data_IF_600944791226
#
_entry.id   IF_600944791226
#
_cell.length_a   1.000
_cell.length_b   1.000
_cell.length_c   1.000
_cell.angle_alpha   90.00
_cell.angle_beta   90.00
_cell.angle_gamma   90.00
#
_symmetry.space_group_name_H-M   'P 1'
#
loop_
_entity.id
_entity.type
_entity.pdbx_description
1 polymer ?
#
# COMPACT_ATOMS: atom_id res chain seq x y z
N UNK A 1 -7.76 -11.63 13.35
CA UNK A 1 -7.52 -10.06 13.46
C UNK A 1 -6.44 -9.63 12.67
N UNK A 2 -6.83 -8.72 11.99
CA UNK A 2 -6.07 -7.73 11.09
C UNK A 2 -5.85 -6.03 11.46
N UNK A 3 -4.37 -5.93 11.26
CA UNK A 3 -3.76 -4.34 11.65
C UNK A 3 -3.06 -4.09 10.41
N UNK A 4 -3.32 -2.77 10.23
CA UNK A 4 -2.40 -2.68 8.85
C UNK A 4 -2.19 -1.28 9.10
N UNK A 5 -1.07 -0.44 7.84
CA UNK A 5 -0.94 0.53 7.64
C UNK A 5 -1.03 0.77 6.59
N UNK A 6 -1.68 2.56 5.67
CA UNK A 6 -1.57 2.38 4.39
C UNK A 6 -0.93 3.66 4.69
N UNK A 7 0.16 4.16 3.72
CA UNK A 7 0.88 5.87 3.21
C UNK A 7 0.44 5.48 1.74
N UNK A 8 -0.42 6.64 1.79
CA UNK A 8 -0.60 6.94 0.15
C UNK A 8 -0.25 8.77 -0.57
N UNK A 9 0.46 8.78 -0.80
CA UNK A 9 0.56 10.09 -1.81
C UNK A 9 0.15 10.22 -2.94
N UNK A 10 -1.03 11.44 -2.98
CA UNK A 10 -1.07 11.47 -4.33
C UNK A 10 -1.24 13.36 -4.69
N UNK A 11 0.26 13.54 -5.70
CA UNK A 11 0.65 14.62 -5.96
C UNK A 11 1.09 15.04 -4.37
N UNK A 12 0.90 16.33 -4.14
CA UNK A 12 1.27 16.88 -2.80
C UNK A 12 0.86 16.47 -1.19
N UNK A 13 -0.68 15.50 -1.49
CA UNK A 13 -1.21 15.21 -0.10
C UNK A 13 -0.29 13.88 0.50
N UNK A 14 -0.31 13.34 1.46
CA UNK A 14 0.03 12.49 2.16
C UNK A 14 -0.70 12.04 3.08
N UNK A 15 -1.74 10.97 2.74
CA UNK A 15 -2.87 10.95 3.14
C UNK A 15 -2.13 9.14 4.39
N UNK A 16 -2.17 8.99 5.59
CA UNK A 16 -1.92 8.19 6.30
C UNK A 16 -2.99 7.47 7.11
N UNK A 17 -3.34 6.36 7.03
CA UNK A 17 -4.32 5.31 7.14
C UNK A 17 -4.33 4.46 8.06
N UNK A 18 -4.13 4.15 9.50
CA UNK A 18 -4.21 2.80 10.51
C UNK A 18 -5.43 2.45 10.20
N UNK A 19 -5.63 0.96 10.36
CA UNK A 19 -6.82 0.41 10.18
C UNK A 19 -6.37 -0.84 11.31
N UNK A 20 -7.31 -1.37 11.69
CA UNK A 20 -7.39 -2.56 12.62
C UNK A 20 -9.18 -3.34 12.47
N UNK A 21 -9.44 -4.45 12.27
CA UNK A 21 -10.32 -5.36 11.72
C UNK A 21 -10.48 -6.82 11.85
N UNK A 22 -11.51 -7.61 12.03
CA UNK A 22 -11.74 -8.80 11.55
C UNK A 22 -11.31 -9.27 10.01
N UNK A 23 -10.48 -10.28 10.52
CA UNK A 23 -9.50 -10.80 8.98
C UNK A 23 -10.78 -11.75 8.03
N UNK A 24 -11.26 -11.23 6.91
CA UNK A 24 -11.97 -12.55 6.27
C UNK A 24 -11.23 -13.90 6.01
N UNK A 25 -10.37 -14.83 6.14
CA UNK A 25 -10.14 -15.92 6.25
C UNK A 25 -9.81 -16.14 4.68
N UNK A 26 -10.49 -15.55 3.48
CA UNK A 26 -10.38 -15.77 2.52
C UNK A 26 -9.16 -15.01 1.50
N UNK A 27 -8.66 -13.94 2.80
CA UNK A 27 -7.70 -12.84 2.60
C UNK A 27 -6.47 -13.07 3.23
N UNK A 28 -6.28 -14.38 3.76
CA UNK A 28 -4.86 -14.60 5.04
C UNK A 28 -3.70 -14.95 4.03
N UNK A 29 -3.84 -14.74 2.52
CA UNK A 29 -2.60 -14.86 1.82
C UNK A 29 -1.70 -13.14 1.81
N UNK A 30 -2.78 -12.16 2.34
CA UNK A 30 -2.03 -11.07 1.98
C UNK A 30 -1.38 -10.34 3.20
N UNK A 31 -1.80 -11.23 4.60
CA UNK A 31 -1.00 -10.88 5.49
C UNK A 31 0.29 -11.34 5.76
N UNK A 32 0.96 -10.17 6.54
CA UNK A 32 2.80 -10.51 6.56
C UNK A 32 3.26 -9.76 5.12
N UNK A 33 2.27 -9.13 4.12
CA UNK A 33 2.90 -8.65 2.95
C UNK A 33 3.04 -7.35 2.67
N UNK A 34 4.10 -6.80 2.79
CA UNK A 34 4.08 -4.89 2.14
C UNK A 34 3.97 -4.90 0.46
N UNK A 35 2.90 -4.23 0.19
CA UNK A 35 2.77 -3.85 -0.65
C UNK A 35 3.35 -2.02 -1.06
N UNK A 36 4.55 -1.80 -2.20
CA UNK A 36 4.61 -0.91 -2.75
C UNK A 36 4.61 -0.81 -3.97
N UNK A 37 3.47 0.47 -4.51
CA UNK A 37 3.72 1.27 -6.41
C UNK A 37 3.84 2.87 -6.21
N UNK A 38 4.19 2.64 -7.20
CA UNK A 38 4.91 4.70 -7.06
C UNK A 38 4.28 4.38 -9.10
N UNK A 39 3.93 6.01 -9.06
CA UNK A 39 4.17 6.76 -10.38
C UNK A 39 4.14 7.44 -10.14
N UNK A 40 4.32 8.69 -11.58
CA UNK A 40 4.54 9.65 -11.54
C UNK A 40 3.48 10.72 -10.37
N UNK A 41 2.30 10.25 -10.52
CA UNK A 41 1.31 10.91 -9.67
C UNK A 41 1.02 10.15 -8.42
N UNK A 42 1.06 9.62 -7.68
CA UNK A 42 0.80 8.40 -6.79
C UNK A 42 2.04 7.85 -6.02
N UNK A 43 2.24 7.47 -4.95
CA UNK A 43 2.62 6.34 -4.30
C UNK A 43 1.84 5.65 -3.34
N UNK A 44 1.91 4.94 -3.20
CA UNK A 44 1.23 3.87 -2.12
C UNK A 44 2.30 2.85 -1.61
N UNK A 45 2.14 3.14 -0.24
CA UNK A 45 2.66 1.78 0.61
C UNK A 45 1.82 1.52 1.34
N UNK A 46 1.56 0.05 1.86
CA UNK A 46 0.82 -0.53 2.47
C UNK A 46 1.40 -1.89 3.50
N UNK A 47 0.66 -2.17 4.88
CA UNK A 47 1.40 -3.79 4.97
C UNK A 47 0.30 -3.91 6.04
N UNK A 48 0.25 -5.12 6.36
CA UNK A 48 -0.80 -5.71 6.94
C UNK A 48 -0.04 -7.08 7.86
N UNK A 49 -0.65 -7.26 8.70
CA UNK A 49 -0.18 -8.23 9.75
C UNK A 49 -1.77 -9.05 10.40
N UNK A 50 -1.56 -10.03 10.40
CA UNK A 50 -2.52 -10.83 10.96
C UNK A 50 -2.32 -11.64 12.22
N UNK A 51 -3.02 -12.25 13.39
CA UNK A 51 -2.63 -12.70 14.16
C UNK A 51 -4.36 -13.71 14.31
N UNK A 52 -4.27 -14.56 15.01
CA UNK A 52 -5.36 -15.56 15.41
C UNK A 52 -5.57 -15.95 16.66
N UNK A 53 -5.73 -14.87 17.36
CA UNK A 53 -6.38 -14.90 19.14
C UNK A 53 -6.65 -13.38 19.34
N UNK A 54 -7.59 -13.67 20.50
CA UNK A 54 -8.75 -12.73 20.62
C UNK A 54 -8.21 -11.44 20.79
N UNK A 55 -8.58 -10.06 20.54
CA UNK A 55 -7.70 -8.84 20.43
C UNK A 55 -6.45 -8.76 20.53
N UNK A 56 -5.87 -9.58 19.56
CA UNK A 56 -4.25 -9.80 19.04
C UNK A 56 -3.74 -8.48 18.59
N UNK A 57 -4.54 -7.73 17.58
CA UNK A 57 -4.43 -6.55 16.84
C UNK A 57 -4.39 -5.57 17.91
N UNK A 58 -4.96 -5.51 19.36
CA UNK A 58 -4.34 -4.20 20.06
C UNK A 58 -3.28 -3.76 20.06
N UNK A 59 -2.77 -2.38 20.55
CA UNK A 59 -2.02 -1.50 20.73
C UNK A 59 -1.66 -0.76 19.78
N UNK A 60 -0.20 -0.27 19.70
CA UNK A 60 -0.05 0.94 18.89
C UNK A 60 0.18 0.02 16.97
N UNK A 61 -0.33 0.35 16.16
CA UNK A 61 0.22 0.54 14.69
C UNK A 61 1.31 0.79 14.24
N UNK A 62 2.20 -0.04 14.08
CA UNK A 62 3.68 0.35 13.84
C UNK A 62 3.76 0.65 12.43
N UNK A 63 5.06 1.98 12.56
CA UNK A 63 4.92 2.60 11.16
C UNK A 63 6.30 2.61 10.72
N UNK A 64 6.44 1.52 9.94
CA UNK A 64 7.89 1.27 9.55
C UNK A 64 8.51 2.67 8.29
N UNK A 65 10.14 2.80 8.95
CA UNK A 65 10.43 3.83 7.70
C UNK A 65 10.35 4.05 6.26
N UNK A 66 10.18 4.75 5.68
CA UNK A 66 10.20 4.84 4.10
C UNK A 66 11.18 4.06 3.10
N UNK A 67 11.37 2.90 2.25
CA UNK A 67 12.89 2.75 1.95
C UNK A 67 12.20 3.36 0.70
N UNK A 68 13.18 4.23 0.58
CA UNK A 68 13.21 5.07 -1.12
C UNK A 68 14.59 4.52 -1.94
N UNK A 69 14.97 3.08 -1.53
CA UNK A 69 16.00 3.18 -2.40
C UNK A 69 15.23 2.41 -3.72
N UNK A 70 15.93 2.82 -4.78
CA UNK A 70 15.44 2.20 -5.93
C UNK A 70 15.88 0.52 -6.66
N UNK A 71 14.90 0.00 -6.93
CA UNK A 71 14.88 -1.43 -7.32
C UNK A 71 15.69 -1.48 -8.25
N UNK A 72 15.95 -0.52 -9.37
CA UNK A 72 16.58 -0.80 -10.32
C UNK A 72 15.85 -0.73 -11.41
N UNK A 73 14.80 -1.35 -11.29
CA UNK A 73 13.59 -1.69 -12.74
C UNK A 73 12.73 0.01 -12.90
N UNK A 74 12.74 0.56 -14.38
CA UNK A 74 12.34 1.03 -15.24
C UNK A 74 10.94 0.94 -15.85
N UNK A 75 9.96 1.44 -14.90
CA UNK A 75 8.29 0.90 -15.46
C UNK A 75 8.25 1.96 -16.23
N UNK A 76 6.80 1.64 -17.62
CA UNK A 76 6.12 2.59 -18.01
C UNK A 76 5.18 3.42 -17.17
N UNK A 77 4.84 4.38 -17.37
CA UNK A 77 4.17 5.62 -16.25
C UNK A 77 3.39 6.07 -16.87
N UNK A 78 1.87 5.64 -15.98
CA UNK A 78 0.25 6.27 -16.59
C UNK A 78 -0.54 6.61 -15.31
N UNK A 79 -1.17 7.20 -15.24
CA UNK A 79 -2.31 7.12 -14.22
C UNK A 79 -3.31 8.09 -14.45
N UNK A 80 -4.58 6.73 -14.05
CA UNK A 80 -6.30 7.38 -14.47
C UNK A 80 -7.02 7.16 -12.95
N UNK A 81 -7.63 8.67 -12.58
CA UNK A 81 -9.06 7.86 -11.42
C UNK A 81 -10.11 7.07 -11.67
N UNK A 82 -10.16 7.05 -13.27
CA UNK A 82 -11.44 6.48 -13.58
C UNK A 82 -11.18 5.61 -15.20
N UNK A 83 -11.95 4.36 -14.96
CA UNK A 83 -10.86 3.49 -15.63
C UNK A 83 -12.20 2.45 -16.57
N UNK A 84 -12.91 3.26 -17.67
CA UNK A 84 -13.55 2.62 -18.84
C UNK A 84 -12.95 2.71 -19.67
N UNK A 85 -11.49 2.95 -20.59
CA UNK A 85 -10.03 2.38 -21.47
C UNK A 85 -9.12 1.95 -20.70
N UNK A 86 -8.25 2.11 -21.41
CA UNK A 86 -6.61 1.28 -20.92
C UNK A 86 -6.27 2.97 -21.14
N UNK A 87 -5.02 2.65 -20.05
CA UNK A 87 -3.94 4.05 -19.94
C UNK A 87 -2.86 3.51 -20.67
N UNK A 88 -2.28 4.92 -21.61
CA UNK A 88 -1.51 4.89 -22.21
C UNK A 88 -0.05 5.31 -21.71
N UNK A 89 0.89 4.89 -21.84
CA UNK A 89 2.02 5.47 -21.05
C UNK A 89 2.38 6.75 -21.52
N UNK A 90 2.80 7.78 -21.05
CA UNK A 90 3.33 9.10 -20.96
C UNK A 90 4.84 9.52 -20.62
N UNK A 91 5.55 8.23 -19.69
CA UNK A 91 6.46 8.35 -19.12
C UNK A 91 7.14 7.32 -18.82
N UNK A 92 8.49 7.65 -17.53
CA UNK A 92 8.95 6.77 -17.27
C UNK A 92 9.17 6.71 -15.51
N UNK A 93 9.01 5.58 -15.14
CA UNK A 93 9.38 5.78 -13.70
C UNK A 93 10.39 4.67 -12.91
N UNK A 94 10.95 4.78 -11.72
CA UNK A 94 11.62 3.90 -11.18
C UNK A 94 11.31 3.75 -9.83
#
# INVERSE_FOLDING_TARGET
CVTGLENNTVGNEIIMTAFKDCLDPSQKAACGRDISYKTSVTSLWTSRMCCDSDSCNGGDVKVPAADNTPNGYICGDCFSEQSAGPCTATGVIQ
#
